data_IF_875058587491
#
_entry.id   IF_875058587491
#
_cell.length_a   1.000
_cell.length_b   1.000
_cell.length_c   1.000
_cell.angle_alpha   90.00
_cell.angle_beta   90.00
_cell.angle_gamma   90.00
#
_symmetry.space_group_name_H-M   'P 1'
#
loop_
_entity.id
_entity.type
_entity.pdbx_description
1 polymer ?
#
# COMPACT_ATOMS: atom_id res chain seq x y z
N UNK A 1 2.00 13.09 9.53
CA UNK A 1 1.36 11.47 8.62
C UNK A 1 0.02 11.68 8.26
N UNK A 2 -0.29 11.47 6.65
CA UNK A 2 -1.80 11.43 6.12
C UNK A 2 -2.34 10.19 5.97
N UNK A 3 -3.24 10.25 6.73
CA UNK A 3 -4.29 8.82 6.76
C UNK A 3 -5.15 8.75 5.59
N UNK A 4 -5.30 7.03 5.47
CA UNK A 4 -6.11 6.63 4.31
C UNK A 4 -7.82 6.94 4.14
N UNK A 5 -8.00 7.93 3.71
CA UNK A 5 -9.66 8.43 3.46
C UNK A 5 -10.82 7.35 3.44
N UNK A 6 -10.99 6.15 2.76
CA UNK A 6 -11.66 5.34 2.80
C UNK A 6 -11.54 4.93 4.22
N UNK A 7 -10.74 4.55 5.51
CA UNK A 7 -10.70 4.14 6.53
C UNK A 7 -11.29 5.10 7.52
N UNK A 8 -11.40 6.31 7.48
CA UNK A 8 -11.73 7.28 8.00
C UNK A 8 -13.43 7.21 7.74
N UNK A 9 -13.44 7.46 6.54
CA UNK A 9 -14.87 7.04 6.41
C UNK A 9 -16.09 6.30 6.84
N UNK A 10 -15.35 4.92 6.87
CA UNK A 10 -15.82 3.98 7.84
C UNK A 10 -15.42 4.09 9.44
N UNK A 11 -14.91 5.03 9.85
CA UNK A 11 -14.80 5.36 11.43
C UNK A 11 -13.88 4.17 12.00
N UNK A 12 -13.15 3.78 11.25
CA UNK A 12 -11.74 3.08 11.87
C UNK A 12 -11.53 3.78 12.68
N UNK A 13 -10.82 3.15 13.37
CA UNK A 13 -9.78 4.01 14.75
C UNK A 13 -7.93 3.53 13.99
N UNK A 14 -7.44 4.40 14.39
CA UNK A 14 -5.80 4.47 14.25
C UNK A 14 -5.38 3.80 12.55
N UNK A 15 -6.57 4.66 11.39
CA UNK A 15 -6.15 4.15 10.52
C UNK A 15 -4.93 4.35 9.83
N UNK A 16 -4.44 2.90 8.71
CA UNK A 16 -2.89 3.63 8.29
C UNK A 16 -2.81 4.57 7.54
N UNK A 17 -1.61 5.01 7.08
CA UNK A 17 -1.38 6.17 6.51
C UNK A 17 -0.76 5.55 4.94
N UNK A 18 -0.96 6.81 4.17
CA UNK A 18 -0.30 6.85 2.78
C UNK A 18 0.84 6.39 3.02
N UNK A 19 2.16 6.71 3.69
CA UNK A 19 3.34 5.61 3.79
C UNK A 19 3.23 4.37 4.54
N UNK A 20 2.81 3.97 5.44
CA UNK A 20 2.40 2.61 5.48
C UNK A 20 1.79 1.53 4.50
N UNK A 21 0.86 2.19 3.87
CA UNK A 21 0.38 1.38 2.37
C UNK A 21 1.33 1.01 1.56
N UNK A 22 1.77 2.55 1.07
CA UNK A 22 2.90 2.44 0.31
C UNK A 22 4.39 1.59 0.58
N UNK A 23 4.85 1.60 1.65
CA UNK A 23 5.68 0.24 2.22
C UNK A 23 5.60 -0.60 1.62
N UNK A 24 3.98 -1.49 2.36
CA UNK A 24 3.54 -2.77 2.07
C UNK A 24 3.67 -2.72 0.47
N UNK A 25 2.93 -1.90 -0.33
CA UNK A 25 3.06 -2.04 -1.71
C UNK A 25 3.94 -2.43 -2.59
N UNK A 26 4.93 -1.70 -1.79
CA UNK A 26 6.62 -2.01 -2.47
C UNK A 26 7.26 -2.95 -1.86
N UNK A 27 6.95 -3.44 -0.63
CA UNK A 27 7.64 -4.92 -0.56
C UNK A 27 6.58 -6.24 -1.33
N UNK A 28 5.27 -5.67 -1.55
CA UNK A 28 4.90 -6.46 -2.25
C UNK A 28 5.19 -6.81 -3.63
N UNK A 29 5.48 -5.39 -4.62
CA UNK A 29 6.00 -5.96 -5.46
C UNK A 29 7.80 -6.05 -5.92
N UNK A 30 8.15 -6.08 -4.53
CA UNK A 30 9.42 -6.88 -4.37
C UNK A 30 9.24 -8.62 -4.80
N UNK A 31 8.57 -8.99 -3.69
CA UNK A 31 8.12 -10.26 -3.34
C UNK A 31 7.40 -11.08 -4.57
N UNK A 32 6.52 -10.38 -5.55
CA UNK A 32 5.56 -10.55 -6.28
C UNK A 32 6.08 -11.59 -7.45
N UNK A 33 5.62 -13.15 -7.56
CA UNK A 33 5.92 -13.81 -9.21
C UNK A 33 6.29 -12.15 -10.34
N UNK A 34 6.53 -13.60 -11.62
CA UNK A 34 6.72 -12.30 -12.63
C UNK A 34 5.21 -11.87 -12.84
N UNK A 35 4.98 -10.69 -13.30
CA UNK A 35 3.85 -10.33 -13.67
C UNK A 35 4.12 -10.11 -15.09
N UNK A 36 3.83 -10.24 -16.20
CA UNK A 36 3.64 -10.28 -17.56
C UNK A 36 3.52 -8.19 -17.60
N UNK A 37 4.32 -8.28 -18.42
CA UNK A 37 4.62 -6.36 -18.85
C UNK A 37 4.88 -5.75 -17.66
N UNK A 38 5.21 -6.27 -16.45
CA UNK A 38 6.11 -5.34 -15.41
C UNK A 38 7.41 -5.65 -15.61
N UNK A 39 8.52 -4.69 -15.63
CA UNK A 39 10.14 -4.22 -15.76
C UNK A 39 10.27 -5.22 -14.61
N UNK A 40 11.99 -5.73 -14.04
CA UNK A 40 12.24 -6.29 -12.75
C UNK A 40 13.65 -5.23 -13.43
N UNK A 41 14.56 -5.07 -14.24
CA UNK A 41 15.46 -4.74 -14.29
C UNK A 41 15.48 -3.07 -14.37
#
# INVERSE_FOLDING_TARGET
TTKRKGWINHGIKNPESIADHMYLMAVMALIANDIPGVDRE
#
